data_IF_262847512660
#
_entry.id   IF_262847512660
#
_cell.length_a   1.000
_cell.length_b   1.000
_cell.length_c   1.000
_cell.angle_alpha   90.00
_cell.angle_beta   90.00
_cell.angle_gamma   90.00
#
_symmetry.space_group_name_H-M   'P 1'
#
loop_
_entity.id
_entity.type
_entity.pdbx_description
1 polymer ?
#
# COMPACT_ATOMS: atom_id res chain seq x y z
N UNK A 1 15.65 -10.63 6.07
CA UNK A 1 16.62 -10.73 4.62
C UNK A 1 15.09 -10.55 3.80
N UNK A 2 14.91 -9.43 3.23
CA UNK A 2 13.57 -9.33 2.25
C UNK A 2 14.14 -9.91 1.05
N UNK A 3 12.85 -9.83 -0.12
CA UNK A 3 13.21 -10.15 -1.21
C UNK A 3 13.64 -8.80 -1.90
N UNK A 4 13.80 -7.27 -1.48
CA UNK A 4 14.14 -6.67 -1.80
C UNK A 4 15.74 -6.44 -1.76
N UNK A 5 16.28 -7.22 -0.35
CA UNK A 5 17.82 -7.42 -0.51
C UNK A 5 18.28 -9.13 -1.91
N UNK A 6 17.28 -9.48 -2.08
CA UNK A 6 17.40 -10.99 -3.20
C UNK A 6 17.26 -10.11 -4.51
N UNK A 7 16.33 -9.01 -4.86
CA UNK A 7 16.63 -8.36 -6.02
C UNK A 7 17.71 -7.00 -6.06
N UNK A 8 18.09 -6.53 -4.71
CA UNK A 8 19.18 -5.46 -5.19
C UNK A 8 20.32 -6.63 -5.46
N UNK A 9 20.46 -7.57 -5.63
CA UNK A 9 21.66 -8.45 -6.57
C UNK A 9 21.19 -9.07 -7.78
N UNK A 10 20.20 -9.03 -8.20
CA UNK A 10 19.54 -9.96 -9.32
C UNK A 10 18.49 -9.03 -10.43
N UNK A 11 18.93 -9.28 -11.38
CA UNK A 11 18.20 -8.78 -12.38
C UNK A 11 16.98 -9.32 -12.58
N UNK A 12 15.41 -9.18 -12.82
CA UNK A 12 14.46 -9.19 -13.02
C UNK A 12 13.96 -10.45 -14.11
N UNK A 13 14.87 -10.79 -14.69
CA UNK A 13 15.27 -11.87 -15.37
C UNK A 13 15.30 -13.31 -14.36
N UNK A 14 16.27 -12.74 -13.84
CA UNK A 14 16.56 -14.05 -13.17
C UNK A 14 15.60 -14.68 -11.68
N UNK A 15 14.36 -14.07 -11.44
CA UNK A 15 13.38 -14.26 -10.69
C UNK A 15 12.47 -15.27 -11.10
N UNK A 16 12.15 -16.52 -10.24
CA UNK A 16 11.23 -16.91 -10.40
C UNK A 16 10.05 -17.17 -10.32
N UNK A 17 9.22 -17.13 -10.87
CA UNK A 17 7.44 -16.76 -10.53
C UNK A 17 7.48 -17.86 -9.26
N UNK A 18 7.37 -19.05 -9.23
CA UNK A 18 7.17 -19.74 -8.30
C UNK A 18 7.24 -19.24 -6.94
N UNK A 19 8.78 -18.81 -6.71
CA UNK A 19 9.23 -18.31 -5.47
C UNK A 19 8.70 -16.68 -5.11
N UNK A 20 8.28 -15.77 -6.11
CA UNK A 20 7.59 -14.84 -5.84
C UNK A 20 6.22 -15.02 -5.46
N UNK A 21 5.12 -15.82 -6.21
CA UNK A 21 4.18 -16.56 -5.53
C UNK A 21 3.99 -16.86 -3.90
N UNK A 22 5.16 -17.58 -4.07
CA UNK A 22 5.21 -18.35 -2.83
C UNK A 22 5.63 -16.91 -1.37
N UNK A 23 6.25 -16.37 -1.76
CA UNK A 23 6.89 -15.00 -1.03
C UNK A 23 5.54 -13.79 -1.16
N UNK A 24 4.41 -13.81 -1.87
CA UNK A 24 3.13 -12.98 -1.64
C UNK A 24 2.20 -13.82 -0.97
N UNK A 25 2.40 -14.58 -1.15
CA UNK A 25 1.16 -15.72 0.03
C UNK A 25 1.77 -15.34 1.31
N UNK A 26 2.90 -15.44 1.45
CA UNK A 26 3.55 -15.52 2.85
C UNK A 26 3.49 -14.07 3.27
N UNK A 27 3.71 -12.83 2.35
CA UNK A 27 3.55 -11.49 3.13
C UNK A 27 1.93 -11.13 3.52
N UNK A 28 1.28 -11.83 2.34
CA UNK A 28 -0.34 -11.73 2.64
C UNK A 28 -0.82 -12.14 4.08
N UNK A 29 -0.16 -13.57 4.49
CA UNK A 29 -0.31 -13.92 5.67
C UNK A 29 0.21 -13.17 7.06
N UNK A 30 1.38 -12.41 6.41
CA UNK A 30 2.01 -11.82 7.76
C UNK A 30 1.21 -10.58 8.11
N UNK A 31 0.89 -9.90 7.08
CA UNK A 31 -0.20 -8.79 7.27
C UNK A 31 -1.39 -9.04 7.87
N UNK A 32 -2.00 -9.99 7.39
CA UNK A 32 -3.15 -10.25 7.84
C UNK A 32 -3.14 -10.63 9.60
N UNK A 33 -2.00 -11.64 9.87
CA UNK A 33 -1.61 -11.47 11.29
C UNK A 33 -1.18 -9.96 11.82
N UNK A 34 -0.21 -9.35 11.61
CA UNK A 34 -0.38 -8.24 12.03
C UNK A 34 -1.70 -7.13 12.38
N UNK A 35 -2.50 -7.34 11.15
CA UNK A 35 -3.86 -6.37 11.63
C UNK A 35 -4.64 -6.53 12.31
N UNK A 36 -4.71 -8.23 13.00
CA UNK A 36 -5.32 -8.62 14.16
C UNK A 36 -4.62 -8.24 15.60
N UNK A 37 -2.84 -8.33 15.52
CA UNK A 37 -2.52 -7.87 16.64
C UNK A 37 -3.11 -6.67 16.61
N UNK A 38 -2.65 -5.68 15.43
CA UNK A 38 -2.69 -4.19 15.60
C UNK A 38 -4.50 -3.84 16.50
N UNK A 39 -5.29 -4.76 15.71
CA UNK A 39 -6.96 -4.96 16.38
C UNK A 39 -6.87 -5.58 17.90
N UNK A 40 -6.08 -5.97 18.03
CA UNK A 40 -5.73 -6.77 19.94
C UNK A 40 -5.64 -5.32 20.56
N UNK A 41 -4.69 -4.93 19.98
CA UNK A 41 -3.93 -3.40 20.79
C UNK A 41 -5.03 -2.59 21.44
N UNK A 42 -5.94 -2.25 19.58
CA UNK A 42 -6.79 -0.82 19.93
C UNK A 42 -8.07 -1.11 20.66
N UNK A 43 -8.40 -2.48 20.86
CA UNK A 43 -9.27 -3.15 21.80
C UNK A 43 -8.90 -3.16 23.27
N UNK A 44 -7.79 -3.43 23.82
CA UNK A 44 -7.43 -3.41 24.98
C UNK A 44 -6.98 -1.91 25.08
N UNK A 45 -6.30 -1.09 24.24
CA UNK A 45 -6.90 0.50 24.62
C UNK A 45 -8.15 0.85 25.14
N UNK A 46 -8.55 0.41 24.57
CA UNK A 46 -10.73 1.08 25.00
C UNK A 46 -11.09 0.43 25.95
N UNK A 47 -10.91 -0.75 25.68
CA UNK A 47 -11.30 -1.32 27.31
C UNK A 47 -10.25 -1.02 28.52
N UNK A 48 -9.30 -0.67 28.60
CA UNK A 48 -8.70 -0.07 29.57
C UNK A 48 -8.80 1.73 29.65
N UNK A 49 -9.13 2.62 28.87
CA UNK A 49 -9.72 3.87 28.49
C UNK A 49 -10.68 3.98 29.20
N UNK A 50 -11.73 3.18 28.95
CA UNK A 50 -13.40 2.73 29.66
C UNK A 50 -12.98 2.67 31.55
N UNK A 51 -11.91 1.72 31.71
CA UNK A 51 -11.65 1.22 32.93
C UNK A 51 -11.18 2.56 34.05
N UNK A 52 -10.84 3.33 32.93
CA UNK A 52 -10.00 4.73 33.73
C UNK A 52 -11.07 6.01 33.94
N UNK A 53 -12.54 5.83 33.06
CA UNK A 53 -13.24 6.80 33.50
C UNK A 53 -14.41 6.13 34.91
N UNK A 54 -14.16 7.51 35.97
CA UNK A 54 -15.11 6.92 37.35
C UNK A 54 -13.92 6.58 38.30
N UNK A 55 -12.51 6.03 37.97
CA UNK A 55 -11.35 5.44 38.49
C UNK A 55 -10.94 6.42 39.68
N UNK A 56 -9.96 6.09 40.50
CA UNK A 56 -9.47 6.92 41.69
C UNK A 56 -8.45 7.36 40.99
N UNK A 57 -7.58 8.32 41.50
CA UNK A 57 -6.43 9.49 40.63
C UNK A 57 -4.98 8.30 40.39
N UNK A 58 -5.06 7.15 41.65
CA UNK A 58 -3.53 6.53 41.37
C UNK A 58 -4.26 5.56 40.09
N UNK A 59 -4.78 4.94 40.07
CA UNK A 59 -5.39 4.28 39.14
C UNK A 59 -5.72 5.12 37.48
N UNK A 60 -5.91 5.78 37.46
CA UNK A 60 -5.71 6.59 36.32
C UNK A 60 -4.34 7.09 36.07
N UNK A 61 -3.68 7.33 36.78
CA UNK A 61 -2.33 7.35 36.53
C UNK A 61 -1.22 6.11 35.85
N UNK A 62 -1.75 5.28 36.86
CA UNK A 62 -0.93 3.52 36.44
C UNK A 62 -2.24 3.11 34.86
N UNK A 63 -3.40 3.19 34.90
CA UNK A 63 -3.65 3.07 33.10
C UNK A 63 -2.88 3.74 32.48
N UNK A 64 -2.73 5.56 32.55
CA UNK A 64 -2.72 6.23 31.54
C UNK A 64 -0.64 5.69 31.35
N UNK A 65 -0.11 5.19 32.07
CA UNK A 65 1.32 4.70 32.06
C UNK A 65 1.10 3.61 30.83
N UNK A 66 0.25 2.71 31.19
CA UNK A 66 0.49 1.90 30.48
C UNK A 66 -0.59 1.82 29.13
N UNK A 67 -1.42 2.79 29.15
CA UNK A 67 -1.94 3.01 28.06
C UNK A 67 -0.91 3.90 26.95
N UNK A 68 -0.30 4.72 27.53
CA UNK A 68 1.00 5.53 26.68
C UNK A 68 1.97 3.84 26.19
N UNK A 69 1.74 2.90 26.66
CA UNK A 69 3.07 2.27 26.45
C UNK A 69 1.98 0.94 25.21
N UNK A 70 1.01 0.67 25.39
CA UNK A 70 -0.22 -0.06 24.11
C UNK A 70 0.20 1.24 22.89
N UNK A 71 -0.21 2.21 23.22
CA UNK A 71 0.02 3.37 21.77
C UNK A 71 1.72 3.07 21.12
N UNK A 72 2.22 2.99 21.54
CA UNK A 72 3.71 3.33 20.97
C UNK A 72 4.17 1.75 20.51
N UNK A 73 2.97 0.81 21.73
CA UNK A 73 3.22 -0.60 20.99
C UNK A 73 2.25 -0.30 19.68
N UNK A 74 1.67 -0.13 19.31
CA UNK A 74 0.33 -0.14 18.27
C UNK A 74 0.90 0.77 17.23
N UNK A 75 2.01 1.93 17.38
CA UNK A 75 2.79 2.57 16.67
C UNK A 75 3.52 1.85 15.41
N UNK A 76 4.39 1.06 16.60
CA UNK A 76 5.29 -0.05 16.20
C UNK A 76 4.81 -0.77 15.11
N UNK A 77 3.43 -1.50 15.45
CA UNK A 77 3.23 -2.67 14.71
C UNK A 77 2.19 -1.99 13.09
N UNK A 78 1.88 -0.71 13.35
CA UNK A 78 1.16 0.26 12.28
C UNK A 78 2.55 -0.07 11.33
N UNK A 79 3.56 0.89 11.94
CA UNK A 79 5.06 1.07 10.61
C UNK A 79 5.49 -0.36 10.20
N UNK A 80 5.66 -1.00 10.76
CA UNK A 80 5.29 -2.84 10.76
C UNK A 80 4.73 -3.14 9.31
N UNK A 81 3.06 -2.97 9.92
CA UNK A 81 2.33 -3.31 9.02
C UNK A 81 2.31 -2.56 7.41
N UNK A 82 2.57 -1.39 7.42
CA UNK A 82 2.85 -0.31 6.37
C UNK A 82 4.04 -1.06 5.65
N UNK A 83 5.42 -0.88 5.79
CA UNK A 83 6.37 -1.65 5.18
C UNK A 83 5.92 -3.00 4.40
N UNK A 84 5.48 -3.72 5.40
CA UNK A 84 5.14 -5.57 4.87
C UNK A 84 3.84 -4.94 3.58
N UNK A 85 3.16 -4.57 4.08
CA UNK A 85 2.34 -3.83 2.87
C UNK A 85 2.79 -3.45 1.63
N UNK A 86 3.49 -2.40 1.78
CA UNK A 86 4.55 -1.92 0.46
C UNK A 86 5.29 -3.19 -0.26
N UNK A 87 5.82 -3.44 0.26
CA UNK A 87 6.42 -5.46 0.12
C UNK A 87 5.58 -6.01 -0.44
N UNK A 88 4.38 -6.69 0.06
CA UNK A 88 3.10 -7.20 -0.71
C UNK A 88 2.76 -6.85 -1.88
N UNK A 89 2.58 -5.07 -1.98
CA UNK A 89 2.61 -4.52 -3.40
C UNK A 89 3.28 -4.72 -4.44
N UNK A 90 4.81 -4.56 -4.11
CA UNK A 90 5.67 -4.85 -4.96
C UNK A 90 5.71 -6.07 -5.63
N UNK A 91 5.74 -7.00 -4.64
CA UNK A 91 5.58 -8.84 -5.02
C UNK A 91 4.68 -9.40 -6.08
N UNK A 92 3.20 -8.88 -5.50
CA UNK A 92 2.15 -8.77 -6.34
C UNK A 92 2.12 -8.67 -7.51
N UNK A 93 2.34 -7.02 -7.71
CA UNK A 93 3.21 -6.55 -9.68
C UNK A 93 4.03 -7.29 -10.01
N UNK A 94 5.31 -7.19 -9.27
CA UNK A 94 6.10 -8.44 -9.87
C UNK A 94 5.73 -9.88 -10.48
N UNK A 95 5.26 -10.33 -9.83
CA UNK A 95 4.11 -11.39 -10.03
C UNK A 95 3.80 -11.52 -11.60
N UNK A 96 2.78 -10.23 -11.64
CA UNK A 96 1.96 -10.02 -12.83
C UNK A 96 3.14 -9.82 -13.86
N UNK A 97 4.18 -8.99 -13.65
CA UNK A 97 5.18 -8.69 -15.01
C UNK A 97 6.26 -9.84 -15.24
N UNK A 98 6.49 -10.41 -14.06
CA UNK A 98 6.58 -12.03 -14.69
C UNK A 98 5.59 -12.59 -15.37
N UNK A 99 4.42 -12.67 -15.27
CA UNK A 99 3.32 -13.61 -16.29
C UNK A 99 3.70 -13.07 -17.59
N UNK A 100 3.57 -11.59 -17.84
CA UNK A 100 3.83 -10.94 -19.41
C UNK A 100 5.56 -11.19 -19.60
N UNK A 101 6.00 -11.67 -18.86
CA UNK A 101 7.44 -11.49 -19.27
C UNK A 101 7.56 -11.68 -20.83
N UNK A 102 7.12 -13.12 -21.34
CA UNK A 102 7.41 -13.50 -22.98
C UNK A 102 6.61 -12.23 -24.00
N UNK A 103 5.86 -11.70 -23.52
CA UNK A 103 5.39 -10.60 -24.42
C UNK A 103 5.83 -9.23 -24.04
N UNK A 104 6.12 -8.81 -22.64
CA UNK A 104 7.08 -7.57 -22.63
C UNK A 104 8.40 -7.62 -23.32
N UNK A 105 9.10 -8.90 -23.37
CA UNK A 105 10.22 -9.33 -23.70
C UNK A 105 10.20 -8.24 -25.47
N UNK A 106 9.17 -8.71 -26.38
CA UNK A 106 8.55 -8.00 -27.46
C UNK A 106 8.66 -6.58 -28.04
N UNK A 107 8.18 -5.93 -26.77
CA UNK A 107 8.00 -4.26 -26.90
C UNK A 107 9.40 -3.52 -25.68
N UNK A 108 9.34 -2.48 -26.21
CA UNK A 108 10.44 -1.42 -25.66
C UNK A 108 10.49 -1.30 -24.52
N UNK A 109 9.55 -1.47 -23.68
CA UNK A 109 9.23 -1.44 -22.37
C UNK A 109 10.53 -2.19 -21.27
N UNK A 110 10.18 -3.77 -21.85
CA UNK A 110 11.41 -4.70 -21.32
C UNK A 110 12.87 -4.17 -21.03
N UNK A 111 13.70 -3.24 -22.15
CA UNK A 111 14.49 -2.69 -21.38
C UNK A 111 14.56 -1.74 -20.97
N UNK A 112 13.58 -1.13 -20.65
CA UNK A 112 13.50 -0.17 -19.28
C UNK A 112 13.14 -0.60 -18.20
N UNK A 113 12.08 -1.74 -18.19
CA UNK A 113 12.37 -2.50 -17.18
C UNK A 113 14.13 -3.15 -16.36
N UNK A 114 14.49 -3.55 -17.18
CA UNK A 114 15.74 -3.91 -16.97
C UNK A 114 17.14 -3.13 -17.06
N UNK A 115 17.19 -1.90 -16.77
CA UNK A 115 17.83 -1.02 -17.19
C UNK A 115 17.73 0.06 -15.86
N UNK A 116 16.54 -0.28 -15.33
CA UNK A 116 16.30 0.85 -14.33
C UNK A 116 16.64 0.45 -13.43
N UNK A 117 17.41 1.56 -12.18
CA UNK A 117 17.62 1.39 -10.82
C UNK A 117 16.51 0.47 -10.03
N UNK A 118 17.42 -0.66 -9.34
CA UNK A 118 16.03 -1.52 -8.16
C UNK A 118 15.72 -0.20 -7.22
N UNK A 119 15.98 0.31 -7.02
CA UNK A 119 15.02 1.11 -5.88
C UNK A 119 14.61 2.01 -6.37
N UNK A 120 14.41 2.80 -8.26
CA UNK A 120 13.04 3.08 -8.93
C UNK A 120 12.45 2.80 -9.15
N UNK A 121 12.77 0.88 -10.12
CA UNK A 121 12.03 -0.18 -10.27
C UNK A 121 10.53 -0.50 -9.01
N UNK A 122 11.14 -0.59 -7.68
CA UNK A 122 10.55 -0.90 -7.05
C UNK A 122 9.05 0.03 -6.40
N UNK A 123 9.94 1.60 -6.45
CA UNK A 123 9.21 2.50 -6.08
C UNK A 123 7.94 2.68 -7.24
N UNK A 124 8.09 2.44 -8.25
CA UNK A 124 7.75 2.46 -9.20
C UNK A 124 6.13 1.10 -8.99
N UNK A 125 6.76 0.04 -8.88
CA UNK A 125 5.52 -0.80 -9.23
C UNK A 125 5.30 -1.08 -7.71
N UNK A 126 5.48 -0.34 -6.76
CA UNK A 126 4.36 -0.35 -5.11
C UNK A 126 3.28 0.83 -5.91
N UNK A 127 3.75 1.72 -6.84
CA UNK A 127 2.84 2.69 -7.07
C UNK A 127 2.02 2.11 -8.19
N UNK A 128 2.08 1.26 -8.90
CA UNK A 128 1.19 0.93 -9.77
C UNK A 128 0.12 0.03 -9.17
N UNK A 129 -0.90 -0.22 -9.72
CA UNK A 129 -2.22 -1.54 -9.86
C UNK A 129 -2.20 -1.80 -11.23
N UNK A 130 -1.64 -3.23 -11.07
CA UNK A 130 -1.66 -3.91 -12.17
C UNK A 130 -2.45 -5.15 -12.31
N UNK A 131 -3.04 -5.75 -11.15
CA UNK A 131 -3.78 -6.64 -10.42
C UNK A 131 -5.37 -6.85 -11.23
N UNK A 132 -5.23 -7.75 -12.32
CA UNK A 132 -6.32 -7.82 -12.64
C UNK A 132 -6.74 -7.15 -14.07
N UNK A 133 -5.55 -6.50 -14.62
CA UNK A 133 -5.28 -5.86 -15.81
C UNK A 133 -5.34 -6.89 -17.01
N UNK A 134 -5.72 -6.45 -18.57
CA UNK A 134 -4.91 -6.79 -19.43
C UNK A 134 -3.06 -6.69 -19.93
N UNK A 135 -2.88 -7.12 -20.70
CA UNK A 135 -1.65 -6.83 -21.23
C UNK A 135 -1.07 -5.47 -21.69
N UNK A 136 -2.19 -5.01 -22.60
CA UNK A 136 -2.28 -3.44 -23.10
C UNK A 136 -2.53 -2.23 -21.82
N UNK A 137 -3.13 -3.15 -20.78
CA UNK A 137 -3.41 -2.24 -19.45
C UNK A 137 -1.95 -2.27 -18.77
N UNK A 138 -1.84 -3.53 -18.43
CA UNK A 138 -0.44 -3.21 -17.98
C UNK A 138 1.18 -2.72 -18.33
N UNK A 139 1.03 -2.29 -19.80
CA UNK A 139 2.42 -2.22 -20.63
C UNK A 139 1.68 -0.76 -20.33
N UNK A 140 0.87 0.14 -20.49
CA UNK A 140 0.26 1.66 -20.29
C UNK A 140 0.83 2.00 -18.63
N UNK A 141 0.12 0.82 -17.98
CA UNK A 141 0.75 1.28 -16.34
C UNK A 141 2.45 1.65 -15.91
N UNK A 142 3.22 -0.27 -16.84
CA UNK A 142 4.16 0.54 -16.46
C UNK A 142 4.96 1.59 -17.04
N UNK A 143 4.70 2.07 -18.75
CA UNK A 143 5.01 3.06 -19.47
C UNK A 143 4.94 4.48 -18.82
N UNK A 144 3.54 4.55 -18.07
CA UNK A 144 2.90 5.90 -17.06
C UNK A 144 3.97 6.25 -16.43
N UNK A 145 4.23 5.10 -15.41
CA UNK A 145 5.06 5.19 -14.14
C UNK A 145 6.37 5.35 -14.57
N UNK A 146 6.87 4.65 -15.55
CA UNK A 146 8.42 5.01 -16.25
C UNK A 146 8.58 6.36 -16.37
N UNK A 147 7.63 7.12 -17.03
CA UNK A 147 7.71 8.25 -17.63
C UNK A 147 7.83 9.16 -16.40
N UNK A 148 6.74 9.12 -15.38
CA UNK A 148 7.00 9.91 -14.22
C UNK A 148 7.81 9.47 -13.49
N UNK A 149 8.35 8.76 -13.38
CA UNK A 149 9.71 8.18 -12.48
C UNK A 149 11.05 8.73 -13.27
N UNK A 150 11.22 9.52 -14.29
CA UNK A 150 12.55 10.55 -14.91
C UNK A 150 12.01 11.50 -14.32
N UNK A 151 11.22 12.68 -14.09
CA UNK A 151 10.49 13.74 -13.48
C UNK A 151 10.78 13.62 -11.85
N UNK A 152 11.84 13.76 -11.34
CA UNK A 152 12.69 14.03 -9.74
C UNK A 152 11.83 14.23 -8.93
N UNK A 153 10.92 15.07 -8.92
CA UNK A 153 9.83 15.94 -8.12
C UNK A 153 8.63 15.50 -7.92
N UNK A 154 8.13 14.09 -8.71
CA UNK A 154 6.15 13.83 -7.93
C UNK A 154 5.98 12.27 -7.46
N UNK A 155 7.10 11.78 -7.20
CA UNK A 155 6.88 10.39 -6.88
C UNK A 155 6.41 9.82 -5.06
N UNK A 156 6.58 11.00 -4.44
CA UNK A 156 5.87 11.04 -3.26
C UNK A 156 4.40 11.31 -3.18
N UNK A 157 3.57 11.66 -3.98
CA UNK A 157 2.46 12.62 -4.36
C UNK A 157 0.88 11.93 -4.67
N UNK A 158 1.39 10.95 -5.82
CA UNK A 158 0.25 10.43 -6.57
C UNK A 158 -0.53 9.51 -6.35
N UNK A 159 0.22 8.35 -5.22
CA UNK A 159 -0.64 6.99 -4.56
C UNK A 159 -1.23 7.41 -3.17
N UNK A 160 -0.68 8.64 -2.49
CA UNK A 160 -1.32 9.07 -1.24
C UNK A 160 -2.80 9.89 -1.41
N UNK A 161 -3.13 10.09 -2.66
CA UNK A 161 -4.52 11.09 -2.93
C UNK A 161 -5.30 10.45 -3.04
N UNK A 162 -5.52 8.84 -3.63
CA UNK A 162 -6.51 8.19 -3.66
C UNK A 162 -6.53 7.71 -2.27
N UNK A 163 -5.55 7.06 -1.66
CA UNK A 163 -5.74 6.31 -0.46
C UNK A 163 -6.55 7.76 0.83
N UNK A 164 -5.68 8.74 0.45
CA UNK A 164 -6.02 9.32 1.25
C UNK A 164 -7.43 10.00 1.38
N UNK A 165 -8.43 10.12 0.21
CA UNK A 165 -9.47 10.22 -0.26
C UNK A 165 -10.45 9.29 0.10
N UNK A 166 -9.95 8.15 0.29
CA UNK A 166 -10.68 6.93 0.67
C UNK A 166 -10.79 7.21 2.31
N UNK A 167 -9.68 7.20 2.59
CA UNK A 167 -9.67 7.41 4.63
C UNK A 167 -10.32 8.86 4.59
N UNK A 168 -10.40 9.46 3.98
CA UNK A 168 -11.33 11.08 4.42
C UNK A 168 -12.31 10.44 4.23
N UNK A 169 -13.07 9.85 3.47
CA UNK A 169 -14.52 9.57 2.90
C UNK A 169 -15.03 8.36 4.20
N UNK A 170 -14.47 7.86 4.62
CA UNK A 170 -14.23 6.80 5.50
C UNK A 170 -14.55 7.36 6.94
N UNK A 171 -13.21 8.29 6.74
CA UNK A 171 -14.17 9.43 8.32
C UNK A 171 -14.91 9.60 8.27
N UNK A 172 -15.10 10.68 7.19
CA UNK A 172 -16.23 11.36 7.20
C UNK A 172 -17.95 10.37 7.56
N UNK A 173 -17.74 9.23 7.10
CA UNK A 173 -19.18 8.62 7.62
C UNK A 173 -19.02 7.55 8.99
N UNK A 174 -17.64 7.45 9.25
CA UNK A 174 -17.53 7.23 10.66
C UNK A 174 -17.78 7.92 11.75
N UNK A 175 -17.97 9.08 11.68
CA UNK A 175 -18.00 10.65 12.40
C UNK A 175 -19.61 11.21 11.75
N UNK A 176 -20.33 10.78 10.99
CA UNK A 176 -21.58 11.09 10.78
C UNK A 176 -21.56 12.38 9.66
N UNK A 177 -20.48 12.41 9.58
CA UNK A 177 -20.66 13.87 8.85
C UNK A 177 -20.74 13.76 7.40
N UNK A 178 -20.58 12.53 6.77
CA UNK A 178 -21.22 12.34 5.34
C UNK A 178 -22.14 11.13 5.54
N UNK A 179 -22.93 10.48 4.45
CA UNK A 179 -23.77 9.48 4.64
C UNK A 179 -22.53 8.61 3.41
N UNK A 180 -23.23 7.24 3.90
CA UNK A 180 -22.57 5.80 2.54
C UNK A 180 -22.44 6.04 1.45
N UNK A 181 -24.04 6.63 0.85
CA UNK A 181 -23.73 6.80 -0.54
C UNK A 181 -23.19 8.31 -1.17
N UNK A 182 -23.40 9.03 -0.76
CA UNK A 182 -22.73 10.54 -0.87
C UNK A 182 -21.19 10.07 -0.58
N UNK A 183 -20.55 9.25 0.22
CA UNK A 183 -18.84 8.92 0.65
C UNK A 183 -18.68 7.76 -1.08
N UNK A 184 -19.68 6.79 -1.16
CA UNK A 184 -19.82 6.40 -2.46
C UNK A 184 -19.65 6.91 -3.78
N UNK A 185 -20.39 8.07 -4.07
CA UNK A 185 -20.07 9.19 -4.93
C UNK A 185 -18.69 9.71 -5.16
N UNK A 186 -18.25 10.30 -3.70
CA UNK A 186 -17.20 10.94 -4.11
C UNK A 186 -15.75 10.27 -4.43
N UNK A 187 -15.94 9.01 -4.20
CA UNK A 187 -15.02 7.66 -4.34
C UNK A 187 -15.40 7.12 -6.12
N UNK A 188 -16.48 7.13 -6.32
CA UNK A 188 -16.59 6.74 -7.65
C UNK A 188 -16.19 7.07 -8.87
N UNK A 189 -16.15 6.25 -9.80
CA UNK A 189 -15.08 6.44 -11.29
C UNK A 189 -15.89 7.76 -12.39
N UNK A 190 -16.78 7.94 -11.93
CA UNK A 190 -17.34 9.37 -12.57
C UNK A 190 -16.50 10.53 -11.95
N UNK A 191 -16.72 10.32 -10.79
CA UNK A 191 -15.53 11.93 -11.09
C UNK A 191 -14.08 11.62 -10.86
N UNK A 192 -13.52 10.95 -11.26
CA UNK A 192 -12.24 10.60 -11.86
C UNK A 192 -11.90 10.64 -13.68
N UNK A 193 -13.16 10.35 -13.70
CA UNK A 193 -13.14 11.33 -15.76
C UNK A 193 -13.53 12.36 -15.71
N UNK A 194 -13.91 13.23 -14.63
CA UNK A 194 -15.13 14.65 -14.74
C UNK A 194 -13.47 15.56 -14.27
N UNK A 195 -12.12 14.69 -13.86
CA UNK A 195 -11.07 15.63 -13.16
C UNK A 195 -10.39 15.47 -14.82
N UNK A 196 -10.01 14.56 -15.59
CA UNK A 196 -9.11 14.39 -16.37
C UNK A 196 -9.34 14.97 -17.49
N UNK A 197 -11.20 15.38 -17.93
CA UNK A 197 -11.52 16.30 -19.45
C UNK A 197 -11.44 17.69 -18.56
N UNK A 198 -11.25 17.90 -17.58
CA UNK A 198 -11.06 19.66 -17.08
C UNK A 198 -9.80 19.58 -17.01
N UNK A 199 -8.44 18.70 -16.44
CA UNK A 199 -7.00 19.13 -17.20
C UNK A 199 -6.69 19.04 -18.69
N UNK A 200 -7.41 18.56 -19.20
CA UNK A 200 -6.98 18.14 -20.72
C UNK A 200 -7.74 19.11 -21.62
N UNK A 201 -8.93 20.67 -21.10
CA UNK A 201 -9.29 21.39 -22.07
C UNK A 201 -8.43 22.85 -21.74
#
# INVERSE_FOLDING_TARGET
>A
MGILDFIRGNSVDRLNTRELKEEEMRLQNHIELARKKIQKIEKQKKDMFKQGVGADMIKKKMLAQQLKHLDMQAQLQIKQFMTMHKQFMFVSNLVIVKQYEKELKQSPSWAKITNIEPSKFENALINVNLKGKSFEEVLDGLNNVFEMSLSESSLEQSTDDTEKQLLDAWSGVETGAIDVESAQKLISMEKQMEQKDLEGS
#
